data_IF_820980811170
#
_entry.id   IF_820980811170
#
_cell.length_a   1.000
_cell.length_b   1.000
_cell.length_c   1.000
_cell.angle_alpha   90.00
_cell.angle_beta   90.00
_cell.angle_gamma   90.00
#
_symmetry.space_group_name_H-M   'P 1'
#
loop_
_entity.id
_entity.type
_entity.pdbx_description
1 polymer ?
#
# COMPACT_ATOMS: atom_id res chain seq x y z
N UNK A 1 -46.78 30.42 1.90
CA UNK A 1 -46.82 29.24 0.96
C UNK A 1 -45.35 29.21 0.47
N UNK A 2 -45.07 28.11 0.57
CA UNK A 2 -43.55 27.45 -0.12
C UNK A 2 -43.30 27.66 -1.66
N UNK A 3 -42.66 28.51 -2.28
CA UNK A 3 -42.90 28.23 -3.25
C UNK A 3 -42.19 27.32 -4.27
N UNK A 4 -43.16 26.81 -5.16
CA UNK A 4 -42.72 25.22 -5.34
C UNK A 4 -41.35 25.24 -6.21
N UNK A 5 -41.02 26.24 -7.25
CA UNK A 5 -40.07 26.43 -7.99
C UNK A 5 -38.68 26.32 -6.54
N UNK A 6 -39.12 26.84 -5.38
CA UNK A 6 -37.73 26.77 -4.23
C UNK A 6 -37.63 25.69 -3.77
N UNK A 7 -38.76 24.47 -3.47
CA UNK A 7 -38.74 23.23 -3.20
C UNK A 7 -38.23 22.16 -3.94
N UNK A 8 -38.08 22.42 -5.50
CA UNK A 8 -37.61 21.93 -6.44
C UNK A 8 -35.78 21.93 -6.99
N UNK A 9 -35.69 23.52 -5.89
CA UNK A 9 -34.09 23.91 -6.54
C UNK A 9 -33.32 23.26 -5.00
N UNK A 10 -34.18 23.12 -3.93
CA UNK A 10 -33.69 22.61 -2.10
C UNK A 10 -33.70 21.17 -2.79
N UNK A 11 -34.64 20.21 -3.47
CA UNK A 11 -34.44 18.79 -3.50
C UNK A 11 -33.45 19.01 -4.22
N UNK A 12 -32.69 19.27 -5.19
CA UNK A 12 -32.08 19.00 -6.05
C UNK A 12 -30.42 19.52 -5.35
N UNK A 13 -30.43 20.50 -4.93
CA UNK A 13 -29.44 20.58 -3.76
C UNK A 13 -29.01 18.99 -3.14
N UNK A 14 -29.71 18.80 -2.18
CA UNK A 14 -29.74 17.78 -1.40
C UNK A 14 -29.22 16.89 -1.63
N UNK A 15 -29.69 16.39 -3.47
CA UNK A 15 -29.41 15.32 -3.75
C UNK A 15 -27.73 15.12 -4.53
N UNK A 16 -27.07 16.40 -4.29
CA UNK A 16 -25.65 16.75 -4.96
C UNK A 16 -24.69 16.23 -3.58
N UNK A 17 -25.17 16.45 -2.11
CA UNK A 17 -24.11 16.92 -0.92
C UNK A 17 -24.16 15.17 -1.00
N UNK A 18 -24.28 13.94 -1.32
CA UNK A 18 -24.16 12.59 -1.17
C UNK A 18 -23.03 12.22 -1.29
N UNK A 19 -22.67 12.63 -2.11
CA UNK A 19 -21.20 12.40 -2.96
C UNK A 19 -19.72 12.82 -2.01
N UNK A 20 -19.65 13.27 -0.65
CA UNK A 20 -18.62 13.18 0.14
C UNK A 20 -18.01 11.90 0.41
N UNK A 21 -17.59 11.06 -0.36
CA UNK A 21 -17.09 9.78 -0.05
C UNK A 21 -15.81 10.17 0.98
N UNK A 22 -15.93 9.11 1.82
CA UNK A 22 -14.95 8.88 3.13
C UNK A 22 -13.90 8.76 1.85
N UNK A 23 -12.63 9.46 2.83
CA UNK A 23 -11.05 9.05 2.94
C UNK A 23 -10.92 8.13 3.58
N UNK A 24 -11.03 7.12 3.48
CA UNK A 24 -10.39 5.92 3.99
C UNK A 24 -9.08 6.25 4.11
N UNK A 25 -8.55 7.15 5.51
CA UNK A 25 -7.21 6.99 5.64
C UNK A 25 -7.04 5.59 6.95
N UNK A 26 -6.98 4.53 5.70
CA UNK A 26 -6.46 3.28 6.33
C UNK A 26 -5.37 3.85 6.94
N UNK A 27 -5.04 4.06 8.91
CA UNK A 27 -3.39 3.62 9.31
C UNK A 27 -2.82 2.89 8.38
N UNK A 28 -1.70 3.78 7.96
CA UNK A 28 -0.80 3.00 7.13
C UNK A 28 -0.04 2.11 8.38
N UNK A 29 -0.75 1.23 8.78
CA UNK A 29 0.26 0.10 9.49
C UNK A 29 1.45 -0.78 8.75
N UNK A 30 2.27 -1.06 9.87
CA UNK A 30 3.64 -1.90 8.66
C UNK A 30 3.11 -2.79 8.56
N UNK A 31 2.83 -3.51 7.78
CA UNK A 31 2.34 -5.21 7.51
C UNK A 31 3.55 -5.76 7.76
N UNK A 32 4.98 -5.85 7.59
CA UNK A 32 6.04 -6.99 7.61
C UNK A 32 7.24 -5.73 7.88
N UNK A 33 7.97 -6.13 8.27
CA UNK A 33 9.70 -5.74 8.41
C UNK A 33 10.72 -7.06 8.20
N UNK A 34 11.75 -6.85 7.32
CA UNK A 34 12.67 -7.91 7.07
C UNK A 34 13.20 -8.04 6.23
N UNK A 35 14.28 -9.01 5.55
CA UNK A 35 15.34 -9.33 4.57
C UNK A 35 14.24 -9.22 3.44
N UNK A 36 14.42 -8.81 2.29
CA UNK A 36 14.61 -9.52 0.91
C UNK A 36 15.13 -10.76 0.87
N UNK A 37 14.25 -11.51 0.73
CA UNK A 37 14.57 -13.12 0.65
C UNK A 37 15.01 -13.17 -1.12
N UNK A 38 13.93 -13.02 -2.01
CA UNK A 38 13.82 -12.78 -3.36
C UNK A 38 13.38 -11.77 -3.97
N UNK A 39 14.27 -11.67 -5.09
CA UNK A 39 13.30 -10.95 -6.13
C UNK A 39 12.65 -11.30 -7.55
N UNK A 40 11.76 -11.29 -7.88
CA UNK A 40 10.83 -11.99 -8.84
C UNK A 40 10.96 -10.88 -9.68
N UNK A 41 11.30 -11.33 -11.21
CA UNK A 41 11.66 -10.43 -12.41
C UNK A 41 10.55 -10.72 -13.41
N UNK A 42 10.20 -9.92 -14.27
CA UNK A 42 8.97 -9.89 -15.54
C UNK A 42 9.96 -10.78 -16.60
N UNK A 43 9.36 -11.13 -17.55
CA UNK A 43 9.99 -11.20 -18.74
C UNK A 43 11.00 -9.65 -19.37
N UNK A 44 10.88 -8.61 -19.23
CA UNK A 44 11.45 -7.84 -19.61
C UNK A 44 12.68 -7.05 -18.31
N UNK A 45 12.74 -8.30 -17.76
CA UNK A 45 13.54 -7.87 -16.35
C UNK A 45 13.63 -6.70 -15.57
N UNK A 46 12.05 -6.67 -15.66
CA UNK A 46 11.34 -5.64 -14.37
C UNK A 46 10.99 -6.66 -13.22
N UNK A 47 11.35 -5.56 -11.58
CA UNK A 47 10.82 -6.11 -10.62
C UNK A 47 9.60 -6.05 -10.55
N UNK A 48 8.98 -6.99 -10.41
CA UNK A 48 7.31 -7.44 -10.12
C UNK A 48 6.67 -7.57 -8.46
N UNK A 49 7.75 -8.19 -7.84
CA UNK A 49 7.71 -8.63 -6.48
C UNK A 49 9.00 -8.84 -5.65
N UNK A 50 8.70 -8.84 -4.56
CA UNK A 50 9.60 -9.30 -3.78
C UNK A 50 9.10 -10.09 -2.27
N UNK A 51 9.90 -11.18 -1.94
CA UNK A 51 9.38 -12.05 -0.84
C UNK A 51 10.41 -11.20 0.28
N UNK A 52 10.03 -11.27 1.08
CA UNK A 52 10.42 -10.10 2.24
C UNK A 52 10.01 -11.55 3.73
N UNK A 53 11.00 -11.79 4.22
CA UNK A 53 10.84 -12.70 5.74
C UNK A 53 11.58 -11.30 6.85
N UNK A 54 10.70 -11.43 8.10
CA UNK A 54 11.62 -11.30 9.27
C UNK A 54 10.57 -11.83 10.45
N UNK A 55 10.60 -11.22 11.40
CA UNK A 55 10.04 -11.86 12.93
C UNK A 55 8.60 -10.66 12.86
N UNK A 56 7.95 -11.06 13.79
CA UNK A 56 6.59 -10.20 14.29
C UNK A 56 7.25 -9.28 15.36
N UNK A 57 6.98 -8.05 15.30
CA UNK A 57 7.46 -7.08 15.90
C UNK A 57 6.02 -6.31 16.23
N UNK A 58 6.29 -5.65 17.65
CA UNK A 58 5.22 -4.77 18.57
C UNK A 58 4.08 -4.37 17.51
N UNK A 59 4.73 -4.13 16.37
CA UNK A 59 3.87 -3.10 15.10
C UNK A 59 4.09 -3.69 13.60
N UNK A 60 4.29 -4.53 13.61
CA UNK A 60 4.29 -5.66 12.62
C UNK A 60 2.91 -6.69 12.52
N UNK A 61 2.29 -7.40 11.35
CA UNK A 61 1.46 -8.26 11.08
C UNK A 61 1.90 -9.70 11.29
N UNK A 62 2.99 -9.84 9.57
CA UNK A 62 3.39 -10.85 9.43
C UNK A 62 4.81 -11.00 9.36
N UNK A 63 5.50 -12.37 9.44
CA UNK A 63 6.93 -12.93 9.09
C UNK A 63 7.13 -13.24 8.22
N UNK A 64 6.17 -13.43 7.03
CA UNK A 64 6.67 -13.61 5.59
C UNK A 64 5.66 -13.31 4.54
N UNK A 65 5.96 -12.47 3.55
CA UNK A 65 5.26 -12.36 2.71
C UNK A 65 5.84 -11.41 1.00
N UNK A 66 4.99 -12.11 0.32
CA UNK A 66 5.21 -11.95 -1.38
C UNK A 66 4.52 -10.63 -1.41
N UNK A 67 5.00 -9.58 -1.59
CA UNK A 67 4.90 -8.08 -1.81
C UNK A 67 4.58 -7.82 -3.14
N UNK A 68 3.87 -7.46 -4.11
CA UNK A 68 3.33 -7.29 -5.63
C UNK A 68 4.10 -5.94 -5.53
N UNK A 69 4.64 -5.30 -6.64
CA UNK A 69 4.67 -4.06 -6.77
C UNK A 69 3.79 -3.43 -8.10
N UNK A 70 3.25 -2.37 -7.56
CA UNK A 70 2.13 -1.92 -8.35
C UNK A 70 2.14 -0.49 -8.81
N UNK A 71 1.64 -0.29 -9.72
CA UNK A 71 2.10 1.80 -10.54
C UNK A 71 1.93 2.80 -9.09
N UNK A 72 1.66 2.44 -8.16
CA UNK A 72 1.28 3.71 -7.16
C UNK A 72 2.48 3.55 -5.65
N UNK A 73 3.27 1.94 -5.71
CA UNK A 73 4.04 1.99 -4.93
C UNK A 73 5.31 2.90 -4.82
N UNK A 74 5.30 3.17 -3.60
CA UNK A 74 6.43 4.28 -3.28
C UNK A 74 7.38 3.51 -2.42
N UNK A 75 8.69 3.92 -2.77
CA UNK A 75 9.99 3.21 -2.34
C UNK A 75 10.81 4.35 -1.93
N UNK A 76 11.21 4.14 -0.65
CA UNK A 76 12.08 5.62 -0.07
C UNK A 76 13.37 4.60 1.13
N UNK A 77 13.97 5.67 0.77
CA UNK A 77 15.37 5.36 2.21
C UNK A 77 14.98 5.90 3.35
N UNK A 78 15.99 5.41 4.24
CA UNK A 78 15.42 6.16 5.94
C UNK A 78 15.25 6.95 5.96
N UNK A 79 16.14 8.30 5.38
CA UNK A 79 15.75 9.41 5.00
C UNK A 79 14.53 10.12 4.43
N UNK A 80 13.69 9.14 4.22
CA UNK A 80 12.56 9.61 3.19
C UNK A 80 12.49 9.79 1.52
N UNK A 81 13.75 9.87 1.47
CA UNK A 81 13.98 10.09 -0.20
C UNK A 81 13.68 8.99 -0.86
N UNK A 82 13.14 9.42 -2.36
CA UNK A 82 12.95 8.12 -3.31
C UNK A 82 14.07 7.35 -3.91
N UNK A 83 13.81 6.30 -3.56
CA UNK A 83 14.60 5.14 -4.37
C UNK A 83 14.14 4.56 -5.34
N UNK A 84 14.71 4.33 -6.68
CA UNK A 84 14.74 3.07 -7.66
C UNK A 84 14.12 1.64 -7.09
N UNK A 85 13.09 1.48 -7.72
CA UNK A 85 12.74 0.23 -7.78
C UNK A 85 13.87 -0.81 -8.23
N UNK A 86 14.78 -0.44 -8.97
CA UNK A 86 15.82 -1.24 -9.47
C UNK A 86 17.01 -1.20 -8.66
N UNK A 87 17.25 -0.51 -7.49
CA UNK A 87 18.10 -0.17 -6.85
C UNK A 87 17.63 -1.42 -5.18
N UNK A 88 16.43 -2.14 -5.07
CA UNK A 88 16.25 -3.13 -4.13
C UNK A 88 16.98 -4.44 -4.70
N UNK A 89 17.69 -4.93 -4.07
CA UNK A 89 18.68 -6.21 -4.30
C UNK A 89 17.83 -7.46 -2.51
N UNK A 90 18.05 -8.71 -3.13
CA UNK A 90 18.31 -9.33 -2.22
C UNK A 90 19.41 -9.08 -0.90
N UNK A 91 19.25 -9.28 0.41
CA UNK A 91 19.84 -8.82 1.67
C UNK A 91 19.62 -7.83 2.00
N UNK A 92 18.78 -6.63 1.69
CA UNK A 92 18.42 -5.81 2.27
C UNK A 92 17.51 -5.86 2.67
N UNK A 93 17.12 -5.02 4.46
CA UNK A 93 16.27 -4.64 5.10
C UNK A 93 14.96 -3.68 4.80
N UNK A 94 13.90 -4.15 5.02
CA UNK A 94 13.15 -3.26 4.10
C UNK A 94 11.61 -3.50 5.70
N UNK A 95 10.86 -2.01 5.59
CA UNK A 95 9.50 -2.49 5.74
C UNK A 95 8.38 -1.97 4.67
N UNK A 96 6.90 -2.97 4.82
CA UNK A 96 6.61 -2.81 3.80
C UNK A 96 4.98 -2.31 4.26
N UNK A 97 4.43 -1.42 3.87
CA UNK A 97 3.07 -0.97 3.77
C UNK A 97 2.05 -2.11 2.35
N UNK A 98 1.10 -2.57 3.32
CA UNK A 98 0.43 -3.10 2.33
C UNK A 98 -1.07 -1.98 1.59
N UNK A 99 -1.05 -2.19 0.49
CA UNK A 99 -2.32 -1.51 -0.18
C UNK A 99 -3.46 -2.43 -0.01
N UNK A 100 -4.52 -2.39 0.40
CA UNK A 100 -5.92 -2.86 0.24
C UNK A 100 -5.97 -3.76 1.58
N UNK A 101 -6.52 -5.22 0.36
CA UNK A 101 -6.51 -6.24 1.02
C UNK A 101 -5.34 -7.28 1.18
N UNK A 102 -5.14 -8.20 1.81
CA UNK A 102 -4.17 -8.90 2.10
C UNK A 102 -4.29 -10.77 2.28
N UNK A 103 -3.78 -11.58 0.98
CA UNK A 103 -4.37 -12.74 0.62
C UNK A 103 -3.87 -13.65 2.25
N UNK A 104 -4.44 -14.28 2.71
CA UNK A 104 -4.28 -15.03 4.18
C UNK A 104 -3.51 -16.30 3.72
N UNK A 105 -2.64 -16.43 3.19
CA UNK A 105 -2.15 -17.79 2.37
C UNK A 105 -0.43 -17.57 3.14
N UNK A 106 0.45 -18.62 2.91
CA UNK A 106 1.96 -18.96 3.34
C UNK A 106 2.88 -19.17 1.92
N UNK A 107 3.14 -17.99 2.06
CA UNK A 107 3.76 -16.62 2.85
C UNK A 107 2.83 -15.68 2.48
N UNK A 108 2.09 -15.07 2.80
CA UNK A 108 0.57 -13.93 2.69
C UNK A 108 1.30 -12.93 1.50
N UNK A 109 -0.32 -12.87 0.58
CA UNK A 109 0.43 -12.09 -1.02
C UNK A 109 -0.57 -10.43 -0.10
N UNK A 110 -0.19 -9.98 -0.46
CA UNK A 110 -0.35 -8.29 -0.82
C UNK A 110 0.47 -7.26 -1.59
N UNK A 111 -0.58 -6.36 -2.31
CA UNK A 111 0.08 -4.66 -3.17
C UNK A 111 0.87 -4.05 -1.75
N UNK A 112 2.42 -3.54 -2.28
CA UNK A 112 3.09 -2.47 -2.02
C UNK A 112 2.57 -1.52 -1.56
N UNK A 113 1.76 -0.32 -0.93
CA UNK A 113 1.73 0.66 -0.44
C UNK A 113 2.94 1.49 -1.00
N UNK A 114 3.74 0.88 0.19
CA UNK A 114 4.94 1.85 0.51
C UNK A 114 6.35 1.12 0.65
N UNK A 115 7.24 0.89 0.98
CA UNK A 115 8.84 0.25 0.23
C UNK A 115 9.47 0.65 1.60
N UNK A 116 9.91 0.85 2.28
CA UNK A 116 11.29 1.59 3.24
C UNK A 116 12.35 0.81 3.47
N UNK A 117 13.84 1.11 3.02
CA UNK A 117 14.41 0.69 2.75
C UNK A 117 15.54 1.33 4.30
N UNK A 118 15.55 0.16 5.17
CA UNK A 118 16.27 1.01 6.73
C UNK A 118 17.93 -0.04 6.27
N UNK A 119 18.05 -0.61 6.02
CA UNK A 119 19.63 -1.34 5.93
C UNK A 119 19.78 -1.92 4.85
#
# INVERSE_FOLDING_TARGET
MLNRNIVLLAAIFLLLVSVIGCSNSSQDSVGIRGEITKITLSEDNRITSILVEGEVESDTVYDKASVRIVEDTVILDNSGQDVSLQELRQGMKVEVVFQGAVAESYPVQGNAKAIRVIQ
#
